data_IF_436626829026
#
_entry.id   IF_436626829026
#
_cell.length_a   1.000
_cell.length_b   1.000
_cell.length_c   1.000
_cell.angle_alpha   90.00
_cell.angle_beta   90.00
_cell.angle_gamma   90.00
#
_symmetry.space_group_name_H-M   'P 1'
#
loop_
_entity.id
_entity.type
_entity.pdbx_description
1 polymer ?
#
# COMPACT_ATOMS: atom_id res chain seq x y z
N UNK A 1 -4.97 -8.37 -14.87
CA UNK A 1 -3.77 -8.29 -15.10
C UNK A 1 -2.65 -9.06 -13.92
N UNK A 2 -1.57 -9.44 -14.16
CA UNK A 2 -1.24 -10.25 -13.26
C UNK A 2 0.20 -9.68 -12.61
N UNK A 3 0.43 -9.40 -11.52
CA UNK A 3 1.31 -8.90 -10.70
C UNK A 3 3.26 -9.75 -10.96
N UNK A 4 4.03 -9.20 -11.75
CA UNK A 4 5.50 -9.64 -11.61
C UNK A 4 6.15 -10.10 -10.49
N UNK A 5 6.49 -10.65 -9.66
CA UNK A 5 6.97 -10.96 -8.44
C UNK A 5 8.22 -11.10 -9.19
N UNK A 6 9.56 -10.33 -8.66
CA UNK A 6 10.45 -10.58 -8.83
C UNK A 6 11.67 -11.26 -7.65
N UNK A 7 12.40 -12.12 -7.32
CA UNK A 7 13.60 -12.59 -6.85
C UNK A 7 13.79 -11.58 -6.12
N UNK A 8 14.12 -10.34 -6.11
CA UNK A 8 14.61 -9.60 -5.17
C UNK A 8 13.53 -9.03 -4.54
N UNK A 9 12.27 -9.11 -4.69
CA UNK A 9 11.25 -8.65 -3.96
C UNK A 9 11.25 -9.05 -2.36
N UNK A 10 10.98 -8.30 -1.32
CA UNK A 10 11.13 -8.92 0.05
C UNK A 10 9.50 -9.34 0.36
N UNK A 11 9.70 -10.71 0.35
CA UNK A 11 8.43 -11.42 0.90
C UNK A 11 8.31 -11.04 2.92
N UNK A 12 7.13 -10.47 3.10
CA UNK A 12 7.26 -9.96 4.52
C UNK A 12 6.27 -11.24 5.10
N UNK A 13 6.35 -11.60 6.32
CA UNK A 13 5.86 -12.53 7.31
C UNK A 13 4.85 -11.61 8.34
N UNK A 14 5.07 -10.56 8.60
CA UNK A 14 4.45 -9.25 9.09
C UNK A 14 3.18 -9.07 8.45
N UNK A 15 2.03 -8.64 8.80
CA UNK A 15 1.23 -7.70 7.68
C UNK A 15 0.74 -6.37 8.95
N UNK A 16 1.88 -5.29 9.11
CA UNK A 16 1.32 -4.25 9.26
C UNK A 16 0.09 -3.49 8.99
N UNK A 17 -0.82 -2.59 9.28
CA UNK A 17 -1.38 -1.57 8.50
C UNK A 17 -0.81 -0.56 7.52
N UNK A 18 -1.13 -0.18 6.47
CA UNK A 18 -0.56 1.34 5.86
C UNK A 18 -0.50 2.59 6.74
N UNK A 19 0.66 2.79 6.86
CA UNK A 19 0.78 3.87 8.11
C UNK A 19 1.93 3.32 9.31
N UNK A 20 2.35 2.04 9.21
CA UNK A 20 3.01 2.01 10.60
C UNK A 20 4.20 2.04 10.01
N UNK A 21 5.02 2.00 10.55
CA UNK A 21 6.71 1.86 10.33
C UNK A 21 7.37 1.22 9.77
N UNK A 22 6.77 -0.25 9.70
CA UNK A 22 7.45 -1.16 9.27
C UNK A 22 6.45 -1.98 7.67
N UNK A 23 5.46 -0.59 7.51
CA UNK A 23 4.84 -0.88 6.20
C UNK A 23 5.63 -0.67 4.86
N UNK A 24 6.52 -1.29 4.70
CA UNK A 24 7.48 -1.14 3.50
C UNK A 24 6.85 -2.43 2.16
N UNK A 25 7.77 -0.79 1.05
CA UNK A 25 7.30 -1.78 0.07
C UNK A 25 8.40 -2.78 -0.43
N UNK A 26 7.47 -3.89 -0.83
CA UNK A 26 8.62 -5.19 -1.37
C UNK A 26 9.85 -5.05 -2.42
N UNK A 27 9.52 -4.29 -3.07
CA UNK A 27 10.35 -3.88 -4.20
C UNK A 27 11.45 -2.69 -3.80
N UNK A 28 11.02 -1.85 -3.32
CA UNK A 28 12.06 -0.45 -3.34
C UNK A 28 12.68 -0.51 -1.74
N UNK A 29 11.96 -1.10 -0.90
CA UNK A 29 12.05 -0.87 0.66
C UNK A 29 11.77 0.20 0.79
N UNK A 30 11.24 1.05 0.73
CA UNK A 30 10.37 2.30 1.03
C UNK A 30 9.09 2.16 1.92
N UNK A 31 8.75 3.51 2.67
CA UNK A 31 7.64 3.09 3.51
C UNK A 31 7.13 3.16 2.77
N UNK A 32 5.80 2.52 2.71
CA UNK A 32 3.84 2.62 2.98
C UNK A 32 3.00 3.51 4.07
N UNK A 33 3.13 4.83 3.53
CA UNK A 33 2.55 5.73 3.93
C UNK A 33 0.93 5.52 4.38
N UNK A 34 0.69 5.52 5.45
CA UNK A 34 -1.24 5.84 5.65
C UNK A 34 -2.12 5.71 4.09
N UNK A 35 -1.83 7.51 3.39
CA UNK A 35 -2.14 7.68 2.24
C UNK A 35 -1.63 6.87 1.11
N UNK A 36 -0.94 5.73 1.01
CA UNK A 36 -0.76 4.55 -0.29
C UNK A 36 -1.70 3.85 -0.12
N UNK A 37 -2.22 3.36 -1.59
CA UNK A 37 -2.84 2.33 -1.26
C UNK A 37 -2.08 1.27 -1.87
N UNK A 38 -1.38 0.39 -1.13
CA UNK A 38 -0.67 -0.87 -1.60
C UNK A 38 -0.70 -2.11 -2.53
N UNK A 39 -0.83 -2.25 -2.96
CA UNK A 39 -1.25 -3.21 -3.95
C UNK A 39 -0.23 -4.74 -3.27
N UNK A 40 -1.61 -5.45 -2.39
CA UNK A 40 -0.70 -6.31 -1.89
C UNK A 40 -0.86 -8.50 -1.85
N UNK A 41 -0.10 -8.75 -2.26
CA UNK A 41 0.02 -10.46 -3.06
C UNK A 41 0.64 -11.01 -1.66
N UNK A 42 -0.73 -11.95 -2.10
CA UNK A 42 -0.27 -13.14 -0.85
C UNK A 42 -0.12 -14.45 -1.26
N UNK A 43 1.27 -15.05 -1.92
CA UNK A 43 1.71 -16.15 -2.24
C UNK A 43 1.01 -17.90 -1.54
N UNK A 44 0.33 -18.41 -2.15
CA UNK A 44 -0.04 -19.74 -1.87
C UNK A 44 0.36 -20.21 -1.07
N UNK A 45 0.10 -20.66 0.17
CA UNK A 45 0.64 -21.71 1.14
C UNK A 45 1.69 -21.08 2.47
N UNK A 46 1.84 -19.58 2.19
CA UNK A 46 2.95 -19.11 2.89
C UNK A 46 1.62 -17.75 3.40
N UNK A 47 1.95 -17.61 5.14
CA UNK A 47 0.96 -16.74 5.68
C UNK A 47 2.05 -15.65 6.15
N UNK A 48 2.66 -15.09 4.46
CA UNK A 48 3.16 -13.85 4.24
C UNK A 48 2.47 -13.18 3.21
N UNK A 49 3.15 -11.95 2.97
CA UNK A 49 2.43 -11.36 2.11
C UNK A 49 3.84 -10.28 1.22
N UNK A 50 3.49 -9.81 0.27
CA UNK A 50 4.31 -8.89 -1.04
C UNK A 50 3.36 -7.77 -0.53
N UNK A 51 4.02 -6.63 -0.95
CA UNK A 51 3.33 -5.15 -0.64
C UNK A 51 4.18 -4.07 -1.57
N UNK A 52 3.44 -3.58 -2.27
CA UNK A 52 3.77 -2.68 -3.58
C UNK A 52 3.18 -1.31 -3.41
N UNK A 53 4.23 -0.49 -4.08
CA UNK A 53 3.57 0.62 -4.89
C UNK A 53 3.24 0.72 -6.22
N UNK A 54 2.41 1.48 -6.27
CA UNK A 54 1.76 1.19 -7.65
C UNK A 54 2.61 1.86 -8.60
N UNK A 55 3.60 2.46 -8.56
CA UNK A 55 5.04 2.63 -9.56
C UNK A 55 5.71 1.78 -9.49
N UNK A 56 6.09 1.23 -8.51
CA UNK A 56 7.21 -0.35 -8.27
C UNK A 56 6.50 -1.15 -9.07
N UNK A 57 5.22 -1.61 -9.78
CA UNK A 57 4.97 -2.71 -10.08
C UNK A 57 4.33 -2.19 -11.46
N UNK A 58 4.47 -0.40 -12.36
CA UNK A 58 3.95 -0.27 -13.22
C UNK A 58 2.18 -0.07 -13.29
N UNK A 59 1.62 0.10 -12.21
CA UNK A 59 0.24 0.34 -12.28
C UNK A 59 -0.22 1.31 -12.20
N UNK A 60 1.13 2.60 -12.40
CA UNK A 60 0.82 4.02 -12.07
C UNK A 60 1.35 4.76 -11.06
N UNK A 61 0.83 5.96 -10.75
CA UNK A 61 1.88 6.35 -9.53
C UNK A 61 0.77 6.60 -8.70
N UNK A 62 1.47 6.26 -7.04
CA UNK A 62 1.25 6.23 -5.68
C UNK A 62 0.13 7.61 -5.72
N UNK A 63 -0.37 7.56 -4.66
CA UNK A 63 -1.43 8.71 -4.54
C UNK A 63 -0.40 10.08 -3.36
N UNK A 64 -0.34 11.07 -3.43
CA UNK A 64 -0.08 12.11 -2.51
C UNK A 64 -0.97 11.71 -1.48
N UNK A 65 0.02 12.91 -0.36
CA UNK A 65 -1.00 13.20 1.10
C UNK A 65 -2.10 14.01 0.58
N UNK A 66 -1.57 15.44 -0.43
CA UNK A 66 -2.56 15.94 -0.46
C UNK A 66 -3.79 15.48 -0.75
N UNK A 67 -4.15 14.57 -2.00
CA UNK A 67 -5.03 14.05 -2.73
C UNK A 67 -5.53 12.62 -1.80
N UNK A 68 -5.15 12.31 -1.36
CA UNK A 68 -5.92 11.63 0.26
C UNK A 68 -6.72 12.32 1.37
N UNK A 69 -6.04 13.80 1.39
CA UNK A 69 -6.87 14.51 2.73
C UNK A 69 -7.93 15.08 1.48
N UNK A 70 -7.82 15.40 0.64
CA UNK A 70 -8.63 16.09 -0.58
C UNK A 70 -10.21 15.23 0.18
N UNK A 71 -9.65 13.99 -0.41
CA UNK A 71 -10.50 12.95 -0.99
C UNK A 71 -11.17 12.23 0.54
N UNK A 72 -11.01 12.57 1.86
CA UNK A 72 -11.29 12.00 2.97
C UNK A 72 -11.66 13.62 4.14
N UNK A 73 -11.83 14.74 3.55
CA UNK A 73 -12.21 15.74 3.92
C UNK A 73 -13.45 15.72 3.35
N UNK A 74 -14.06 15.43 2.12
CA UNK A 74 -14.95 15.79 1.41
C UNK A 74 -15.89 14.73 2.13
N UNK A 75 -15.59 13.87 2.66
CA UNK A 75 -16.12 12.50 3.48
C UNK A 75 -16.81 12.84 5.10
N UNK A 76 -15.70 14.14 5.07
CA UNK A 76 -16.31 14.12 7.16
C UNK A 76 -17.07 15.17 7.09
N UNK A 77 -17.01 15.97 5.63
CA UNK A 77 -17.90 16.91 5.75
C UNK A 77 -19.65 16.59 5.36
N UNK A 78 -19.58 15.67 5.19
CA UNK A 78 -21.09 14.80 4.60
C UNK A 78 -21.35 14.05 6.07
N UNK A 79 -20.47 14.18 6.63
CA UNK A 79 -20.92 13.43 7.83
C UNK A 79 -21.90 14.10 9.08
N UNK A 80 -23.13 14.40 9.35
CA UNK A 80 -23.92 15.16 10.09
C UNK A 80 -23.76 14.31 11.26
N UNK A 81 -22.26 14.52 11.96
CA UNK A 81 -22.69 14.07 13.50
C UNK A 81 -23.83 14.52 14.25
N UNK A 82 -24.67 14.05 14.62
CA UNK A 82 -25.64 13.90 15.59
C UNK A 82 -25.01 14.30 17.33
#
# INVERSE_FOLDING_TARGET
MSIQILPTDTLFRDSPDAGHPQCLCSRCGKKLEEWHHPIRAWPEKQNAEYRFHLACIGLGKDRTKEEWEAENEAFYDDIDFP
#
